data_IF_895935722719
#
_entry.id   IF_895935722719
#
_cell.length_a   1.000
_cell.length_b   1.000
_cell.length_c   1.000
_cell.angle_alpha   90.00
_cell.angle_beta   90.00
_cell.angle_gamma   90.00
#
_symmetry.space_group_name_H-M   'P 1'
#
loop_
_entity.id
_entity.type
_entity.pdbx_description
1 polymer ?
#
# COMPACT_ATOMS: atom_id res chain seq x y z
N UNK A 1 70.85 21.03 1.13
CA UNK A 1 69.46 21.56 1.67
C UNK A 1 69.87 22.74 2.34
N UNK A 2 68.90 24.16 2.23
CA UNK A 2 68.88 24.99 2.96
C UNK A 2 68.36 25.28 4.02
N UNK A 3 68.00 24.44 4.75
CA UNK A 3 66.78 24.07 5.87
C UNK A 3 67.88 23.03 7.38
N UNK A 4 68.82 22.82 7.24
CA UNK A 4 69.42 21.88 7.80
C UNK A 4 69.83 22.74 9.23
N UNK A 5 69.30 22.33 10.36
CA UNK A 5 69.75 22.74 11.41
C UNK A 5 71.06 23.23 12.44
N UNK A 6 72.34 22.42 11.70
CA UNK A 6 73.21 22.67 11.99
C UNK A 6 74.12 23.83 11.36
N UNK A 7 73.39 24.41 10.63
CA UNK A 7 73.70 26.10 9.47
C UNK A 7 73.21 26.80 10.06
N UNK A 8 72.49 27.23 11.42
CA UNK A 8 72.15 28.44 12.17
C UNK A 8 72.83 28.07 13.46
N UNK A 9 73.26 29.35 13.70
CA UNK A 9 74.07 29.30 15.55
C UNK A 9 73.29 29.88 16.36
N UNK A 10 72.38 31.08 15.87
CA UNK A 10 70.87 31.60 16.64
C UNK A 10 69.94 30.49 17.20
N UNK A 11 69.98 30.67 18.09
CA UNK A 11 68.38 29.62 19.37
C UNK A 11 66.96 29.76 18.56
N UNK A 12 66.61 30.80 17.82
CA UNK A 12 65.66 30.72 17.64
C UNK A 12 65.52 30.86 15.33
N UNK A 13 66.57 30.92 15.20
CA UNK A 13 66.40 30.57 13.87
C UNK A 13 66.44 28.94 13.73
N UNK A 14 67.47 28.15 14.36
CA UNK A 14 67.25 26.53 14.42
C UNK A 14 66.00 26.55 15.22
N UNK A 15 65.23 26.86 15.82
CA UNK A 15 64.09 25.90 15.90
C UNK A 15 63.47 26.01 14.74
N UNK A 16 63.35 27.16 14.12
CA UNK A 16 62.43 27.35 12.72
C UNK A 16 63.16 26.50 11.75
N UNK A 17 64.33 26.45 11.73
CA UNK A 17 65.35 25.37 10.67
C UNK A 17 64.72 23.84 10.89
N UNK A 18 64.36 23.48 12.27
CA UNK A 18 63.70 22.23 12.77
C UNK A 18 62.53 22.08 12.03
N UNK A 19 61.99 23.21 12.16
CA UNK A 19 60.38 22.89 11.90
C UNK A 19 60.13 22.65 10.17
N UNK A 20 60.93 23.89 9.37
CA UNK A 20 60.98 23.41 8.19
C UNK A 20 61.59 22.04 7.62
N UNK A 21 62.67 21.69 8.11
CA UNK A 21 63.41 20.34 8.31
C UNK A 21 62.03 19.45 7.89
N UNK A 22 61.17 19.57 9.09
CA UNK A 22 60.75 18.79 9.35
C UNK A 22 59.62 18.30 8.34
N UNK A 23 58.72 19.68 7.76
CA UNK A 23 57.91 19.71 6.84
C UNK A 23 58.67 18.79 5.60
N UNK A 24 59.76 19.72 5.23
CA UNK A 24 60.88 18.97 3.65
C UNK A 24 60.82 17.95 4.21
N UNK A 25 60.89 17.11 4.92
CA UNK A 25 60.95 15.65 5.18
C UNK A 25 60.12 15.19 5.32
N UNK A 26 58.80 15.62 5.75
CA UNK A 26 57.22 14.65 5.93
C UNK A 26 56.87 14.44 4.09
N UNK A 27 57.29 16.22 3.87
CA UNK A 27 56.85 16.37 1.96
C UNK A 27 57.51 15.34 1.18
N UNK A 28 58.58 15.18 1.76
CA UNK A 28 59.60 13.97 0.80
C UNK A 28 59.11 12.79 0.83
N UNK A 29 59.11 12.43 2.10
CA UNK A 29 58.79 10.80 2.15
C UNK A 29 56.80 10.76 1.29
N UNK A 30 56.19 11.37 1.71
CA UNK A 30 54.48 11.34 0.97
C UNK A 30 55.27 11.58 -0.54
N UNK A 31 55.92 12.59 -1.21
CA UNK A 31 55.60 12.80 -2.10
C UNK A 31 56.75 11.74 -3.20
N UNK A 32 57.70 11.08 -2.86
CA UNK A 32 58.95 10.11 -2.77
C UNK A 32 58.60 9.02 -3.42
N UNK A 33 57.17 8.46 -2.80
CA UNK A 33 56.11 7.06 -3.41
C UNK A 33 54.92 7.40 -4.05
N UNK A 34 54.74 6.79 -5.07
CA UNK A 34 54.04 6.97 -5.89
C UNK A 34 52.56 6.83 -5.02
N UNK A 35 52.25 6.17 -4.28
CA UNK A 35 50.80 5.58 -3.44
C UNK A 35 50.81 6.23 -2.62
N UNK A 36 51.52 6.38 -2.22
CA UNK A 36 51.36 7.38 -1.17
C UNK A 36 51.02 8.87 -1.27
N UNK A 37 51.75 9.02 -2.54
CA UNK A 37 51.43 10.83 -3.46
C UNK A 37 49.78 10.35 -3.87
N UNK A 38 49.50 9.78 -4.36
CA UNK A 38 48.22 9.44 -5.08
C UNK A 38 46.90 9.16 -4.08
N UNK A 39 47.00 8.65 -2.02
CA UNK A 39 46.18 8.56 -1.02
C UNK A 39 46.46 10.50 -0.97
N UNK A 40 47.57 11.08 -0.80
CA UNK A 40 47.62 12.50 -0.36
C UNK A 40 46.87 13.45 -1.63
N UNK A 41 46.95 13.29 -2.82
CA UNK A 41 46.25 13.88 -4.04
C UNK A 41 45.08 13.77 -3.87
N UNK A 42 44.22 12.48 -3.11
CA UNK A 42 42.77 12.00 -3.18
C UNK A 42 42.14 12.71 -1.91
N UNK A 43 43.11 12.19 -0.80
CA UNK A 43 42.27 12.26 0.88
C UNK A 43 43.25 13.06 1.73
N UNK A 44 44.08 13.98 1.13
CA UNK A 44 45.46 14.94 1.48
C UNK A 44 45.74 13.55 3.10
N UNK A 45 46.36 14.45 3.92
CA UNK A 45 46.83 14.46 4.76
C UNK A 45 46.36 12.99 5.63
N UNK A 46 44.73 13.70 6.02
CA UNK A 46 43.98 12.26 6.96
C UNK A 46 44.13 10.68 6.26
N UNK A 47 44.44 10.69 4.86
CA UNK A 47 44.58 8.86 4.35
C UNK A 47 45.81 8.44 4.37
N UNK A 48 46.54 9.44 4.82
CA UNK A 48 47.81 8.26 5.22
C UNK A 48 48.18 7.89 6.67
N UNK A 49 47.09 8.62 7.82
CA UNK A 49 46.52 8.18 8.89
C UNK A 49 46.14 6.80 8.75
N UNK A 50 45.99 6.59 8.23
CA UNK A 50 44.92 5.22 7.93
C UNK A 50 45.55 4.21 7.87
N UNK A 51 45.97 3.51 9.04
CA UNK A 51 46.36 1.85 8.68
C UNK A 51 46.21 1.22 7.76
N UNK A 52 46.68 0.46 7.17
CA UNK A 52 46.12 -1.06 6.48
C UNK A 52 46.21 -0.70 5.10
N UNK A 53 46.50 0.41 4.29
CA UNK A 53 47.19 0.31 2.83
C UNK A 53 48.57 -0.68 2.68
N UNK A 54 49.23 -1.05 3.51
CA UNK A 54 50.15 -2.11 3.47
C UNK A 54 50.01 -3.33 2.52
N UNK A 55 48.46 -3.78 2.19
CA UNK A 55 47.91 -4.98 1.83
C UNK A 55 47.54 -4.49 0.54
N UNK A 56 47.67 -3.48 -0.52
CA UNK A 56 47.16 -3.10 -1.63
C UNK A 56 48.56 -2.86 -2.45
N UNK A 57 48.32 -3.53 -3.71
CA UNK A 57 49.15 -4.03 -4.59
C UNK A 57 49.84 -2.16 -5.59
N UNK A 58 50.81 -2.40 -6.12
CA UNK A 58 51.54 -0.92 -6.17
C UNK A 58 50.75 -0.02 -7.42
N UNK A 59 49.70 -0.86 -7.88
CA UNK A 59 49.33 0.22 -9.55
C UNK A 59 47.46 -0.05 -9.45
N UNK A 60 46.94 0.71 -8.29
CA UNK A 60 44.68 1.09 -8.48
C UNK A 60 44.81 2.39 -8.73
N UNK A 61 43.54 2.66 -9.93
CA UNK A 61 42.88 3.91 -10.14
C UNK A 61 42.72 4.61 -9.34
N UNK A 62 42.16 5.94 -9.52
CA UNK A 62 41.55 6.58 -8.16
C UNK A 62 40.80 6.54 -7.66
N UNK A 63 39.40 5.77 -8.78
CA UNK A 63 38.14 5.61 -8.13
C UNK A 63 38.56 3.85 -6.91
N UNK A 64 39.29 3.34 -7.57
CA UNK A 64 39.36 2.41 -6.52
C UNK A 64 39.99 2.08 -5.35
N UNK A 65 40.94 3.27 -5.13
CA UNK A 65 41.59 3.66 -3.98
C UNK A 65 40.30 4.48 -3.29
N UNK A 66 39.19 4.83 -3.69
CA UNK A 66 38.36 5.33 -3.05
C UNK A 66 37.09 4.26 -2.42
N UNK A 67 37.19 3.41 -3.43
CA UNK A 67 36.47 2.47 -2.75
C UNK A 67 37.15 1.60 -1.85
N UNK A 68 38.22 1.28 -1.61
CA UNK A 68 39.20 0.56 -0.64
C UNK A 68 38.89 1.50 0.59
N UNK A 69 39.83 2.74 -0.04
CA UNK A 69 39.25 3.76 1.59
C UNK A 69 38.05 3.39 2.44
N UNK A 70 37.07 3.68 1.82
CA UNK A 70 35.38 3.21 1.99
C UNK A 70 35.40 2.08 3.12
N UNK A 71 35.79 1.16 2.58
CA UNK A 71 35.89 -0.21 2.57
C UNK A 71 36.99 -0.23 3.98
N UNK A 72 38.46 -0.13 3.99
CA UNK A 72 38.83 0.19 5.34
C UNK A 72 38.64 0.74 6.20
N UNK A 73 37.52 2.20 6.03
CA UNK A 73 36.95 2.90 7.28
C UNK A 73 35.92 2.27 7.66
N UNK A 74 35.04 1.58 7.02
CA UNK A 74 33.50 0.45 7.25
C UNK A 74 33.98 -0.69 8.00
N UNK A 75 35.46 -1.27 8.05
CA UNK A 75 35.43 -2.09 8.66
C UNK A 75 36.98 -1.88 9.91
N UNK A 76 37.32 -0.83 9.95
CA UNK A 76 37.49 -0.45 11.34
C UNK A 76 36.39 0.37 12.01
N UNK A 77 35.42 1.25 11.65
CA UNK A 77 34.42 1.41 12.29
C UNK A 77 33.85 0.29 13.00
N UNK A 78 33.55 -1.05 12.09
CA UNK A 78 33.26 -2.46 12.89
C UNK A 78 33.97 -2.97 13.69
N UNK A 79 35.11 -3.19 13.75
CA UNK A 79 36.19 -3.82 14.16
C UNK A 79 36.37 -2.23 16.39
N UNK A 80 35.80 -1.09 16.10
CA UNK A 80 35.81 -0.21 16.98
C UNK A 80 34.24 -0.66 17.11
N UNK A 81 33.76 -0.66 17.05
CA UNK A 81 32.04 -1.15 17.48
C UNK A 81 31.75 -2.57 18.29
N UNK A 82 32.67 -3.40 17.78
CA UNK A 82 32.72 -4.87 17.99
C UNK A 82 33.96 -4.94 19.45
N UNK A 83 34.81 -3.97 19.71
CA UNK A 83 36.06 -3.88 20.66
C UNK A 83 35.19 -2.52 21.97
N UNK A 84 33.77 -2.20 21.69
CA UNK A 84 32.76 -1.58 22.40
C UNK A 84 32.07 -2.14 23.18
N UNK A 85 31.97 -3.74 22.54
CA UNK A 85 31.36 -4.57 23.77
C UNK A 85 32.02 -4.99 24.74
N UNK A 86 31.55 -4.12 26.38
CA UNK A 86 32.22 -4.26 27.49
C UNK A 86 30.90 -5.40 27.97
N UNK A 87 31.48 -6.48 28.34
CA UNK A 87 30.89 -8.02 28.88
C UNK A 87 31.32 -7.18 30.52
N UNK A 88 31.01 -7.12 31.43
CA UNK A 88 30.48 -7.25 32.53
C UNK A 88 29.69 -8.45 33.67
N UNK A 89 30.52 -9.11 33.90
CA UNK A 89 29.86 -10.06 34.66
C UNK A 89 30.67 -9.96 36.10
N UNK A 90 29.55 -10.65 37.12
CA UNK A 90 30.01 -11.37 38.99
C UNK A 90 29.88 -13.09 38.92
N UNK A 91 30.82 -13.44 38.95
CA UNK A 91 30.41 -14.97 39.87
C UNK A 91 30.72 -15.14 41.16
N UNK A 92 29.84 -15.26 42.13
CA UNK A 92 30.08 -15.50 43.73
C UNK A 92 29.54 -16.97 43.76
N UNK A 93 30.94 -17.37 44.92
CA UNK A 93 29.99 -19.24 45.03
C UNK A 93 30.27 -19.40 46.66
N UNK A 94 29.42 -19.76 47.10
CA UNK A 94 29.39 -19.45 48.93
C UNK A 94 29.64 -21.04 48.87
N UNK A 95 30.98 -21.05 49.65
CA UNK A 95 31.78 -22.75 49.99
C UNK A 95 31.04 -22.92 51.17
N UNK A 96 30.41 -23.83 52.12
CA UNK A 96 30.53 -24.43 53.05
C UNK A 96 31.87 -25.10 53.32
N UNK A 97 32.39 -24.43 54.88
CA UNK A 97 33.24 -24.97 55.09
C UNK A 97 33.09 -25.53 56.75
N UNK A 98 31.57 -25.68 57.25
CA UNK A 98 31.66 -25.55 59.03
C UNK A 98 32.29 -27.20 59.14
N UNK A 99 32.40 -28.26 58.41
CA UNK A 99 32.83 -29.55 58.83
C UNK A 99 34.77 -29.09 58.85
N UNK A 100 35.02 -28.56 58.37
CA UNK A 100 36.71 -27.96 58.32
C UNK A 100 36.79 -27.36 59.56
N UNK A 101 35.81 -26.90 60.88
CA UNK A 101 36.13 -26.22 62.18
C UNK A 101 35.51 -27.15 63.01
N UNK A 102 34.48 -27.97 62.51
CA UNK A 102 33.90 -28.50 63.82
C UNK A 102 34.86 -29.69 64.53
N UNK A 103 35.71 -29.37 64.98
CA UNK A 103 36.48 -29.79 65.97
C UNK A 103 36.46 -29.33 67.23
N UNK A 104 35.41 -29.55 68.25
CA UNK A 104 35.12 -29.86 69.63
C UNK A 104 34.63 -30.89 69.81
N UNK A 105 35.57 -31.29 71.19
CA UNK A 105 35.40 -32.31 72.09
C UNK A 105 34.08 -33.07 72.54
N UNK A 106 34.27 -34.57 71.73
CA UNK A 106 33.83 -35.29 72.33
C UNK A 106 34.89 -36.48 72.54
N UNK A 107 35.22 -37.02 73.66
CA UNK A 107 36.06 -37.88 74.61
C UNK A 107 35.56 -38.89 74.22
N UNK A 108 36.21 -40.02 74.18
CA UNK A 108 35.57 -41.34 74.28
C UNK A 108 35.02 -42.20 72.96
N UNK A 109 36.00 -43.35 72.93
CA UNK A 109 35.97 -44.57 72.25
C UNK A 109 35.91 -44.54 70.81
N UNK A 110 36.92 -45.83 70.13
CA UNK A 110 37.76 -45.81 69.29
C UNK A 110 37.24 -46.25 67.97
N UNK A 111 37.14 -45.14 67.31
CA UNK A 111 36.86 -45.62 65.73
C UNK A 111 38.18 -45.24 64.56
N UNK A 112 38.56 -45.85 63.85
CA UNK A 112 39.71 -45.45 62.95
C UNK A 112 39.19 -45.10 61.69
N UNK A 113 38.88 -43.42 61.47
CA UNK A 113 37.86 -43.37 60.23
C UNK A 113 38.18 -41.94 60.23
N UNK A 114 39.27 -41.54 59.80
CA UNK A 114 39.92 -40.05 59.71
C UNK A 114 38.75 -39.95 58.36
N UNK A 115 37.27 -39.27 58.10
CA UNK A 115 36.65 -38.85 57.24
C UNK A 115 37.29 -37.58 56.48
N UNK A 116 37.87 -37.58 55.37
CA UNK A 116 38.11 -36.41 54.71
C UNK A 116 37.04 -34.98 54.78
N UNK A 117 37.43 -34.01 55.14
CA UNK A 117 36.42 -33.36 55.51
C UNK A 117 35.68 -33.15 53.90
N UNK A 118 34.46 -32.88 54.12
CA UNK A 118 33.36 -32.42 52.83
C UNK A 118 33.31 -30.74 52.29
N UNK A 119 33.75 -30.96 51.24
CA UNK A 119 33.32 -28.96 50.86
C UNK A 119 32.64 -29.10 50.27
N UNK A 120 31.28 -28.72 50.46
CA UNK A 120 30.02 -28.28 49.61
C UNK A 120 29.99 -27.35 49.16
N UNK A 121 29.52 -27.30 47.48
CA UNK A 121 28.79 -25.87 47.37
C UNK A 121 27.52 -25.39 47.63
N UNK A 122 26.97 -24.16 48.70
CA UNK A 122 25.67 -24.00 49.09
C UNK A 122 24.78 -23.23 47.94
N UNK A 123 25.80 -22.49 47.82
CA UNK A 123 25.47 -21.10 46.50
C UNK A 123 26.19 -20.83 45.03
N UNK A 124 25.39 -20.85 44.24
CA UNK A 124 26.39 -20.31 42.96
C UNK A 124 25.61 -18.97 42.63
N UNK A 125 25.97 -18.14 42.61
CA UNK A 125 25.23 -16.87 41.40
C UNK A 125 26.42 -16.37 40.37
N UNK A 126 25.70 -16.28 39.37
CA UNK A 126 26.32 -15.60 38.27
C UNK A 126 25.56 -14.74 37.86
N UNK A 127 26.00 -13.49 37.55
CA UNK A 127 25.58 -12.30 36.73
C UNK A 127 25.75 -11.88 35.76
N UNK A 128 25.40 -11.58 34.28
CA UNK A 128 26.76 -11.25 33.33
C UNK A 128 25.63 -10.28 32.42
N UNK A 129 26.50 -9.36 31.78
CA UNK A 129 26.01 -8.27 30.49
C UNK A 129 26.40 -7.66 30.02
N UNK A 130 26.31 -7.74 28.77
CA UNK A 130 27.10 -7.43 27.46
C UNK A 130 26.29 -6.32 26.56
N UNK A 131 26.90 -4.88 26.66
CA UNK A 131 26.40 -3.73 25.94
C UNK A 131 26.87 -3.60 24.56
N UNK A 132 26.36 -4.24 23.33
CA UNK A 132 26.52 -4.23 22.08
C UNK A 132 25.98 -3.15 21.20
N UNK A 133 26.78 -2.19 20.97
CA UNK A 133 26.43 -1.07 20.25
C UNK A 133 26.43 -1.57 18.56
N UNK A 134 24.87 -1.39 17.93
CA UNK A 134 24.31 -1.93 16.66
C UNK A 134 24.54 -0.67 15.92
N UNK A 135 24.71 0.19 16.08
CA UNK A 135 24.93 1.75 15.28
C UNK A 135 25.39 2.63 15.80
N UNK A 136 25.43 4.06 15.49
CA UNK A 136 26.33 4.91 16.03
C UNK A 136 25.23 5.78 16.99
N UNK A 137 23.63 5.33 16.90
CA UNK A 137 22.90 5.78 18.16
C UNK A 137 22.30 4.63 19.11
N UNK A 138 22.24 3.40 18.09
CA UNK A 138 21.37 2.36 18.76
C UNK A 138 22.38 1.00 19.85
N UNK A 139 22.36 1.17 21.09
CA UNK A 139 22.71 -0.50 21.24
C UNK A 139 21.84 -1.19 22.06
N UNK A 140 22.07 -2.75 22.03
CA UNK A 140 21.46 -3.49 22.31
C UNK A 140 22.30 -3.97 23.77
N UNK A 141 21.40 -4.73 24.34
CA UNK A 141 21.91 -4.92 26.25
C UNK A 141 21.13 -5.73 26.44
N UNK A 142 22.35 -7.17 26.50
CA UNK A 142 21.95 -8.48 26.71
C UNK A 142 22.66 -8.85 27.86
N UNK A 143 21.40 -9.36 29.18
CA UNK A 143 21.64 -9.35 30.67
C UNK A 143 21.06 -10.85 30.81
N UNK A 144 22.08 -11.48 31.69
CA UNK A 144 21.26 -12.80 32.23
C UNK A 144 22.06 -12.90 33.67
N UNK A 145 20.76 -13.63 34.63
CA UNK A 145 21.42 -13.95 35.83
C UNK A 145 20.67 -15.17 35.99
N UNK A 146 21.49 -16.31 36.97
CA UNK A 146 21.32 -17.59 37.32
C UNK A 146 22.08 -17.51 38.75
N UNK A 147 21.00 -18.09 39.43
CA UNK A 147 21.23 -18.34 40.51
C UNK A 147 20.97 -20.09 41.19
N UNK A 148 21.93 -20.28 42.33
CA UNK A 148 21.61 -21.68 42.68
C UNK A 148 21.99 -22.28 44.00
N UNK A 149 20.98 -22.61 44.75
CA UNK A 149 21.13 -22.72 45.94
C UNK A 149 20.22 -24.01 46.55
N UNK A 150 21.36 -24.95 47.20
CA UNK A 150 20.55 -26.34 47.87
C UNK A 150 20.30 -27.48 46.60
N UNK A 151 20.95 -27.38 45.34
CA UNK A 151 20.63 -28.22 44.31
C UNK A 151 19.18 -27.68 43.14
N UNK A 152 18.88 -26.28 44.08
CA UNK A 152 17.66 -26.32 43.15
C UNK A 152 18.19 -24.52 42.89
N UNK A 153 17.68 -24.34 40.86
CA UNK A 153 18.26 -23.26 40.38
C UNK A 153 17.54 -22.78 39.37
N UNK A 154 17.64 -21.39 39.70
CA UNK A 154 16.78 -20.31 38.17
C UNK A 154 17.49 -19.40 37.87
N UNK A 155 16.91 -18.69 36.90
CA UNK A 155 17.49 -18.04 36.02
C UNK A 155 16.80 -17.27 35.20
N UNK A 156 17.39 -16.24 34.63
CA UNK A 156 16.36 -15.56 33.64
C UNK A 156 17.38 -14.79 32.61
N UNK A 157 17.20 -14.29 31.25
CA UNK A 157 17.50 -13.81 30.01
C UNK A 157 16.79 -12.56 29.57
N UNK A 158 17.22 -11.42 29.79
CA UNK A 158 16.61 -10.19 29.28
C UNK A 158 17.52 -9.54 28.36
N UNK A 159 16.63 -9.18 26.75
CA UNK A 159 17.24 -8.49 25.86
C UNK A 159 16.64 -7.17 25.95
N UNK A 160 17.36 -6.11 25.62
CA UNK A 160 16.66 -5.19 25.76
C UNK A 160 17.58 -4.24 24.57
N UNK A 161 16.58 -3.93 23.37
CA UNK A 161 16.95 -2.95 22.24
C UNK A 161 16.40 -1.48 22.16
N UNK A 162 17.40 -0.65 22.02
CA UNK A 162 16.83 0.92 22.11
C UNK A 162 15.75 1.27 20.99
N UNK A 163 14.29 1.91 21.47
CA UNK A 163 13.09 2.04 21.14
C UNK A 163 13.65 2.79 19.40
N UNK A 164 14.70 3.38 18.97
CA UNK A 164 14.82 4.16 18.02
C UNK A 164 14.87 3.36 16.51
N UNK A 165 15.57 1.61 16.94
CA UNK A 165 15.45 1.24 15.75
C UNK A 165 14.21 0.72 15.46
N UNK A 166 13.26 -0.09 16.74
CA UNK A 166 12.34 -0.82 16.24
C UNK A 166 11.07 0.25 15.64
N UNK A 167 10.97 1.80 16.00
CA UNK A 167 10.29 2.47 15.78
C UNK A 167 10.34 2.45 13.53
N UNK A 168 11.85 2.68 13.20
CA UNK A 168 12.54 2.73 12.12
C UNK A 168 11.96 1.63 10.75
N UNK A 169 12.08 0.14 11.80
CA UNK A 169 12.11 -1.13 11.26
C UNK A 169 10.35 -1.24 10.93
N UNK A 170 9.70 -0.76 11.71
CA UNK A 170 8.22 -0.97 11.74
C UNK A 170 7.57 0.09 11.00
N UNK A 171 7.54 1.00 11.55
CA UNK A 171 6.65 2.36 11.19
C UNK A 171 7.05 2.97 10.32
N UNK A 172 8.53 3.10 9.80
CA UNK A 172 8.99 3.82 8.31
C UNK A 172 8.33 2.86 7.39
N UNK A 173 8.49 1.87 7.51
CA UNK A 173 7.62 0.84 5.87
C UNK A 173 6.64 1.03 6.16
N UNK A 174 5.52 0.91 7.20
CA UNK A 174 4.19 0.88 7.39
C UNK A 174 3.58 2.58 6.65
N UNK A 175 4.21 2.99 7.12
CA UNK A 175 3.65 4.63 6.80
C UNK A 175 4.26 4.68 5.31
N UNK A 176 5.28 4.52 4.79
CA UNK A 176 5.95 4.46 3.37
C UNK A 176 4.53 3.53 2.23
N UNK A 177 4.78 2.13 2.88
CA UNK A 177 3.32 1.50 2.07
C UNK A 177 2.12 2.43 2.06
N UNK A 178 1.67 2.82 2.59
CA UNK A 178 0.14 3.52 2.95
C UNK A 178 0.04 4.66 2.24
N UNK A 179 1.30 5.34 2.36
CA UNK A 179 1.84 6.60 1.40
C UNK A 179 1.76 6.12 -0.12
N UNK A 180 2.28 5.11 -0.47
CA UNK A 180 2.79 4.80 -1.96
C UNK A 180 1.14 4.46 -2.39
N UNK A 181 0.81 3.59 -1.33
CA UNK A 181 -0.80 3.14 -1.88
C UNK A 181 -1.94 3.98 -2.03
N UNK A 182 -2.02 5.15 -0.92
CA UNK A 182 -2.78 6.36 -1.01
C UNK A 182 -2.37 7.43 -1.92
N UNK A 183 -1.61 7.66 -2.27
CA UNK A 183 -0.94 9.36 -2.93
C UNK A 183 -0.60 8.71 -4.15
N UNK A 184 -0.28 7.37 -4.61
CA UNK A 184 -0.02 6.95 -6.06
C UNK A 184 -1.07 5.84 -6.66
N UNK A 185 -1.50 4.73 -5.92
CA UNK A 185 -2.31 3.53 -6.40
C UNK A 185 -3.55 4.03 -6.39
N UNK A 186 -4.07 4.50 -5.22
CA UNK A 186 -5.51 4.86 -5.55
C UNK A 186 -5.84 6.22 -6.27
N UNK A 187 -5.64 6.70 -6.92
CA UNK A 187 -5.71 8.44 -7.46
C UNK A 187 -5.96 7.57 -8.80
N UNK A 188 -4.34 6.66 -9.70
CA UNK A 188 -4.35 6.08 -10.39
C UNK A 188 -5.33 5.19 -10.82
N UNK A 189 -5.57 4.23 -10.23
CA UNK A 189 -6.91 3.50 -10.36
C UNK A 189 -8.19 3.68 -10.06
N UNK A 190 -8.71 4.95 -9.85
CA UNK A 190 -10.11 5.93 -9.94
C UNK A 190 -9.78 6.50 -11.13
N UNK A 191 -8.91 7.00 -11.74
CA UNK A 191 -8.76 7.12 -12.79
C UNK A 191 -9.33 6.47 -14.05
N UNK A 192 -8.51 5.37 -13.86
CA UNK A 192 -8.70 4.16 -14.56
C UNK A 192 -10.19 3.88 -15.12
N UNK A 193 -10.66 3.92 -13.60
CA UNK A 193 -12.46 3.63 -13.81
C UNK A 193 -13.51 4.84 -14.12
N UNK A 194 -12.88 5.85 -14.33
CA UNK A 194 -13.89 7.06 -14.79
C UNK A 194 -13.80 6.70 -16.07
N UNK A 195 -12.50 6.89 -16.91
CA UNK A 195 -12.39 7.11 -18.04
C UNK A 195 -13.24 5.16 -19.26
N UNK A 196 -12.97 3.91 -18.37
CA UNK A 196 -14.07 3.30 -18.16
C UNK A 196 -15.39 3.52 -18.26
N UNK A 197 -15.89 4.15 -17.17
CA UNK A 197 -17.15 4.51 -17.12
C UNK A 197 -17.41 5.42 -18.64
N UNK A 198 -16.90 6.43 -18.86
CA UNK A 198 -17.04 7.42 -19.64
C UNK A 198 -17.02 6.79 -21.19
N UNK A 199 -16.20 5.67 -21.44
CA UNK A 199 -16.22 4.59 -22.71
C UNK A 199 -17.59 3.89 -22.91
N UNK A 200 -18.15 3.76 -21.68
CA UNK A 200 -18.83 2.95 -21.43
C UNK A 200 -20.40 3.46 -21.85
N UNK A 201 -20.25 5.20 -21.19
CA UNK A 201 -21.71 5.78 -21.60
C UNK A 201 -21.60 6.27 -22.96
N UNK A 202 -19.84 6.45 -23.54
CA UNK A 202 -20.20 7.03 -25.16
C UNK A 202 -20.92 5.73 -26.00
N UNK A 203 -19.94 4.31 -25.71
CA UNK A 203 -20.90 3.41 -26.58
C UNK A 203 -22.45 3.05 -26.19
N UNK A 204 -22.60 3.34 -24.95
CA UNK A 204 -24.33 3.29 -25.47
C UNK A 204 -25.05 4.32 -25.66
N UNK A 205 -24.58 5.61 -25.22
CA UNK A 205 -25.10 6.53 -26.02
C UNK A 205 -25.13 6.57 -27.38
N UNK A 206 -24.13 6.42 -28.41
CA UNK A 206 -23.97 5.86 -29.69
C UNK A 206 -25.03 4.88 -30.15
N UNK A 207 -25.36 3.89 -29.14
CA UNK A 207 -26.12 2.86 -29.62
C UNK A 207 -27.44 3.02 -29.94
N UNK A 208 -27.99 4.30 -28.33
CA UNK A 208 -29.19 3.95 -28.64
C UNK A 208 -29.85 5.44 -29.48
N UNK A 209 -28.60 6.68 -30.22
CA UNK A 209 -28.76 7.13 -31.27
C UNK A 209 -29.26 6.24 -32.65
N UNK A 210 -27.94 5.65 -32.55
CA UNK A 210 -28.46 4.69 -33.63
C UNK A 210 -29.98 3.74 -34.08
N UNK A 211 -30.53 3.31 -32.67
CA UNK A 211 -31.68 2.57 -32.64
C UNK A 211 -32.89 3.78 -33.11
N UNK A 212 -32.63 4.64 -32.14
CA UNK A 212 -33.51 5.73 -32.44
C UNK A 212 -34.07 5.64 -33.94
N UNK A 213 -32.86 6.13 -34.88
CA UNK A 213 -32.72 6.38 -35.97
C UNK A 213 -33.31 5.43 -37.19
N UNK A 214 -33.21 4.26 -36.66
CA UNK A 214 -34.07 3.03 -37.04
C UNK A 214 -35.53 3.03 -36.87
N UNK A 215 -35.97 3.13 -35.54
CA UNK A 215 -37.20 3.57 -35.16
C UNK A 215 -38.19 4.55 -35.74
N UNK A 216 -37.45 5.79 -35.96
CA UNK A 216 -37.94 7.15 -37.05
C UNK A 216 -38.00 6.65 -38.22
N UNK A 217 -37.19 6.01 -38.77
CA UNK A 217 -37.36 5.60 -39.78
C UNK A 217 -38.13 4.53 -40.57
N UNK A 218 -38.94 3.80 -39.21
CA UNK A 218 -39.86 2.73 -39.15
C UNK A 218 -41.30 3.63 -38.90
N UNK A 219 -41.11 4.42 -38.43
CA UNK A 219 -42.56 5.20 -37.92
C UNK A 219 -42.26 6.51 -39.27
N UNK A 220 -41.92 6.89 -40.11
CA UNK A 220 -41.89 7.70 -41.28
C UNK A 220 -42.93 6.58 -42.10
N UNK A 221 -42.10 5.23 -42.68
CA UNK A 221 -42.70 4.50 -43.16
C UNK A 221 -44.32 3.64 -42.90
N UNK A 222 -44.38 4.09 -41.58
CA UNK A 222 -45.54 3.53 -41.25
C UNK A 222 -46.99 4.16 -40.82
N UNK A 223 -46.57 6.11 -41.60
CA UNK A 223 -47.74 6.91 -41.51
C UNK A 223 -48.61 6.49 -42.83
N UNK A 224 -48.44 6.15 -43.23
CA UNK A 224 -49.69 5.75 -44.72
C UNK A 224 -50.26 4.77 -44.56
N UNK A 225 -49.44 3.78 -43.66
CA UNK A 225 -50.52 2.52 -43.22
C UNK A 225 -51.36 3.22 -41.94
N UNK A 226 -50.99 3.88 -41.26
CA UNK A 226 -51.54 4.27 -39.87
C UNK A 226 -52.85 5.23 -40.34
N UNK A 227 -52.69 5.55 -41.13
CA UNK A 227 -53.67 6.57 -41.85
C UNK A 227 -55.60 5.97 -42.38
N UNK A 228 -54.90 4.78 -42.95
CA UNK A 228 -55.57 3.93 -43.88
C UNK A 228 -56.32 3.19 -42.53
N UNK A 229 -55.68 2.64 -41.48
CA UNK A 229 -56.31 1.97 -40.19
C UNK A 229 -57.23 2.67 -39.43
N UNK A 230 -56.21 3.88 -39.40
CA UNK A 230 -57.36 5.03 -38.53
C UNK A 230 -58.75 5.38 -39.61
N UNK A 231 -58.53 6.00 -40.76
CA UNK A 231 -60.16 6.12 -41.54
C UNK A 231 -61.07 4.71 -41.44
N UNK A 232 -60.61 3.44 -41.27
CA UNK A 232 -61.21 2.11 -41.40
C UNK A 232 -61.98 1.87 -39.87
N UNK A 233 -61.37 1.92 -38.86
CA UNK A 233 -61.36 1.82 -37.15
C UNK A 233 -62.83 2.88 -37.04
N UNK A 234 -62.56 3.86 -37.36
CA UNK A 234 -63.43 5.65 -37.38
C UNK A 234 -64.53 5.00 -37.72
N UNK A 235 -64.73 4.67 -39.07
CA UNK A 235 -66.22 3.82 -39.69
C UNK A 235 -66.80 3.26 -38.87
N UNK A 236 -65.95 2.31 -38.34
CA UNK A 236 -66.37 1.48 -37.05
C UNK A 236 -66.97 1.84 -35.55
N UNK A 237 -66.49 2.66 -35.57
CA UNK A 237 -66.45 3.21 -34.23
C UNK A 237 -65.15 2.33 -32.93
N UNK A 238 -64.59 1.69 -33.90
CA UNK A 238 -63.56 0.94 -33.58
C UNK A 238 -62.28 1.42 -32.51
N UNK A 239 -61.25 1.39 -32.37
CA UNK A 239 -60.15 1.07 -31.97
C UNK A 239 -58.65 2.30 -32.35
N UNK A 240 -59.11 3.28 -31.94
CA UNK A 240 -58.44 4.90 -31.95
C UNK A 240 -57.10 4.60 -31.05
N UNK A 241 -55.60 4.75 -31.49
CA UNK A 241 -54.62 5.14 -30.30
C UNK A 241 -54.57 6.62 -30.34
N UNK A 242 -55.27 7.66 -29.55
CA UNK A 242 -54.75 8.72 -29.24
C UNK A 242 -53.39 9.38 -29.01
N UNK A 243 -52.85 8.99 -27.65
CA UNK A 243 -51.49 9.22 -27.06
C UNK A 243 -51.20 7.70 -26.67
N UNK A 244 -49.67 7.48 -26.92
CA UNK A 244 -48.86 6.63 -26.44
C UNK A 244 -47.81 7.15 -26.35
N UNK A 245 -47.01 6.97 -25.08
CA UNK A 245 -45.54 7.03 -24.28
C UNK A 245 -44.79 5.57 -23.58
N UNK A 246 -43.86 5.70 -24.15
CA UNK A 246 -42.69 4.55 -23.62
C UNK A 246 -41.65 5.33 -22.67
N UNK A 247 -41.11 4.69 -21.58
CA UNK A 247 -40.21 5.32 -21.21
C UNK A 247 -39.87 5.19 -19.30
N UNK A 248 -39.48 5.76 -19.22
CA UNK A 248 -39.49 6.12 -17.66
C UNK A 248 -40.48 7.28 -17.26
N UNK A 249 -41.61 6.94 -16.53
CA UNK A 249 -42.15 7.88 -16.05
C UNK A 249 -41.71 8.73 -14.78
N UNK A 250 -41.55 9.88 -14.42
CA UNK A 250 -41.27 9.92 -13.13
C UNK A 250 -42.71 10.17 -12.26
N UNK A 251 -42.95 9.15 -11.11
CA UNK A 251 -43.00 9.19 -10.40
C UNK A 251 -42.90 10.88 -8.87
N UNK A 252 -43.98 11.40 -8.83
CA UNK A 252 -44.14 12.62 -8.19
C UNK A 252 -43.35 12.98 -6.93
N UNK A 253 -43.10 11.68 -6.44
CA UNK A 253 -42.24 11.34 -5.26
C UNK A 253 -40.91 11.90 -4.86
N UNK A 254 -39.94 12.32 -5.39
CA UNK A 254 -38.48 12.74 -5.59
C UNK A 254 -38.08 13.76 -6.41
N UNK A 255 -37.73 14.23 -5.14
CA UNK A 255 -36.69 15.66 -5.74
C UNK A 255 -35.97 15.80 -6.59
N UNK A 256 -35.57 15.35 -7.21
CA UNK A 256 -34.80 15.09 -8.61
C UNK A 256 -35.28 15.69 -9.76
N UNK A 257 -35.20 16.66 -10.14
CA UNK A 257 -35.68 17.17 -11.66
C UNK A 257 -34.73 16.11 -12.85
N UNK A 258 -35.18 15.28 -12.55
CA UNK A 258 -35.00 14.04 -13.87
C UNK A 258 -35.71 14.64 -14.96
N UNK A 259 -35.48 14.73 -15.79
CA UNK A 259 -36.04 14.51 -17.18
C UNK A 259 -37.06 13.47 -17.36
N UNK A 260 -38.40 13.42 -17.86
CA UNK A 260 -38.60 11.90 -18.27
C UNK A 260 -38.47 11.78 -19.61
N UNK A 261 -37.63 10.39 -19.31
CA UNK A 261 -36.90 10.22 -20.74
C UNK A 261 -38.07 8.71 -21.62
N UNK A 262 -38.65 10.02 -22.30
CA UNK A 262 -40.22 8.86 -22.66
C UNK A 262 -40.06 9.34 -23.98
N UNK A 263 -40.32 8.44 -25.20
CA UNK A 263 -40.89 8.63 -27.05
C UNK A 263 -42.10 7.77 -26.66
N UNK A 264 -42.50 8.97 -27.89
CA UNK A 264 -44.15 9.00 -28.84
C UNK A 264 -44.43 7.70 -29.25
N UNK A 265 -44.63 6.42 -29.43
CA UNK A 265 -44.65 5.57 -29.77
C UNK A 265 -46.39 4.75 -30.26
N UNK A 266 -47.34 6.34 -30.40
CA UNK A 266 -48.49 6.31 -30.99
C UNK A 266 -48.71 5.70 -32.69
N UNK A 267 -47.70 5.74 -33.06
CA UNK A 267 -47.69 5.19 -34.61
C UNK A 267 -47.77 3.91 -34.87
N UNK A 268 -46.63 3.60 -34.46
CA UNK A 268 -46.30 1.95 -34.66
C UNK A 268 -47.53 1.01 -33.39
N UNK A 269 -47.87 1.20 -32.44
CA UNK A 269 -49.04 0.65 -31.42
C UNK A 269 -50.08 1.26 -32.52
N UNK A 270 -50.40 1.99 -33.44
CA UNK A 270 -51.68 1.97 -34.47
C UNK A 270 -51.40 1.14 -35.52
N UNK A 271 -50.26 0.75 -36.02
CA UNK A 271 -50.41 -0.16 -37.06
C UNK A 271 -50.81 -1.56 -36.43
N UNK A 272 -50.48 -2.21 -35.26
CA UNK A 272 -50.56 -3.08 -34.73
C UNK A 272 -51.94 -3.72 -34.10
N UNK A 273 -53.04 -2.70 -34.32
CA UNK A 273 -54.37 -2.19 -34.53
C UNK A 273 -55.19 -3.44 -35.38
N UNK A 274 -55.70 -4.81 -35.27
CA UNK A 274 -56.23 -5.39 -36.01
C UNK A 274 -57.90 -5.99 -35.32
N UNK A 275 -58.69 -5.51 -36.00
CA UNK A 275 -59.93 -5.63 -35.96
C UNK A 275 -60.62 -5.20 -34.44
N UNK A 276 -60.40 -3.44 -34.29
CA UNK A 276 -60.79 -2.84 -33.22
C UNK A 276 -60.01 -3.85 -32.25
N UNK A 277 -58.65 -4.50 -32.27
CA UNK A 277 -58.04 -4.96 -31.20
C UNK A 277 -56.63 -4.86 -31.16
N UNK A 278 -56.09 -4.74 -29.77
CA UNK A 278 -54.57 -4.61 -29.78
C UNK A 278 -54.02 -5.58 -28.66
N UNK A 279 -52.92 -6.62 -29.10
CA UNK A 279 -52.31 -7.08 -28.25
C UNK A 279 -51.08 -7.72 -28.46
N UNK A 280 -50.82 -7.35 -27.31
CA UNK A 280 -49.22 -6.94 -26.80
C UNK A 280 -48.72 -8.65 -26.68
N UNK A 281 -47.81 -9.23 -27.31
CA UNK A 281 -47.03 -10.38 -26.30
C UNK A 281 -46.14 -10.12 -24.92
N UNK A 282 -45.43 -10.94 -24.00
CA UNK A 282 -45.11 -10.64 -22.91
C UNK A 282 -43.43 -10.80 -23.54
N UNK A 283 -43.17 -9.91 -24.60
CA UNK A 283 -41.59 -9.59 -25.10
C UNK A 283 -41.53 -8.08 -24.97
N UNK A 284 -40.46 -7.61 -24.30
CA UNK A 284 -40.12 -5.98 -24.46
C UNK A 284 -40.48 -5.32 -25.77
N UNK A 285 -41.70 -4.29 -25.34
CA UNK A 285 -41.95 -3.38 -26.47
C UNK A 285 -41.16 -2.68 -26.87
N UNK A 286 -39.71 -2.69 -26.39
CA UNK A 286 -38.58 -2.15 -27.11
C UNK A 286 -38.36 -3.01 -28.30
N UNK A 287 -38.52 -3.99 -28.60
CA UNK A 287 -38.25 -4.50 -29.52
C UNK A 287 -39.21 -4.75 -30.65
N UNK A 288 -40.18 -4.06 -30.35
CA UNK A 288 -41.26 -3.28 -31.69
C UNK A 288 -40.27 -2.92 -32.62
N UNK A 289 -41.00 -2.91 -34.34
CA UNK A 289 -40.82 -2.08 -35.21
C UNK A 289 -40.91 -0.31 -34.56
N UNK A 290 -40.25 0.45 -34.60
CA UNK A 290 -40.57 1.92 -34.12
C UNK A 290 -40.32 1.92 -33.04
N UNK A 291 -40.26 1.02 -32.17
CA UNK A 291 -39.82 1.21 -30.53
C UNK A 291 -38.38 1.08 -30.48
N UNK A 292 -37.63 2.21 -29.50
CA UNK A 292 -36.59 1.56 -28.85
C UNK A 292 -36.54 2.10 -27.67
N UNK A 293 -35.41 1.71 -26.86
CA UNK A 293 -34.86 1.96 -25.58
C UNK A 293 -34.25 3.17 -25.32
N UNK A 294 -35.03 3.94 -24.10
CA UNK A 294 -34.44 5.20 -24.32
C UNK A 294 -33.71 5.14 -22.66
N UNK A 295 -34.07 4.54 -21.71
CA UNK A 295 -33.13 4.08 -20.82
C UNK A 295 -33.09 2.99 -20.18
N UNK A 296 -32.02 2.37 -21.26
CA UNK A 296 -31.03 1.12 -20.82
C UNK A 296 -31.19 0.76 -19.28
N UNK A 297 -31.08 -0.55 -18.68
CA UNK A 297 -31.29 -0.95 -17.79
C UNK A 297 -31.97 0.18 -16.48
N UNK A 298 -33.08 0.73 -16.98
CA UNK A 298 -34.28 1.39 -15.75
C UNK A 298 -35.29 0.85 -16.15
N UNK A 299 -36.21 0.77 -14.77
CA UNK A 299 -37.83 -0.10 -15.10
C UNK A 299 -38.51 0.70 -16.38
N UNK A 300 -39.06 0.46 -17.49
CA UNK A 300 -39.28 1.15 -18.17
C UNK A 300 -41.49 1.05 -18.05
N UNK A 301 -41.95 2.19 -18.82
CA UNK A 301 -43.62 1.52 -18.75
C UNK A 301 -43.98 2.10 -19.94
N UNK A 302 -44.74 1.36 -20.77
CA UNK A 302 -46.11 2.28 -21.69
C UNK A 302 -47.29 2.39 -21.07
N UNK A 303 -47.10 3.60 -21.47
CA UNK A 303 -48.88 4.76 -21.01
C UNK A 303 -49.12 4.69 -21.70
N UNK A 304 -50.69 4.33 -22.26
CA UNK A 304 -51.52 4.53 -23.61
C UNK A 304 -52.55 5.16 -23.31
N UNK A 305 -53.05 6.09 -23.80
CA UNK A 305 -54.69 6.50 -23.90
C UNK A 305 -55.04 6.75 -25.30
N UNK A 306 -56.39 5.73 -25.25
CA UNK A 306 -57.25 4.91 -26.53
C UNK A 306 -59.08 5.58 -26.33
N UNK A 307 -58.99 5.67 -27.54
CA UNK A 307 -60.61 5.60 -27.82
C UNK A 307 -60.87 4.68 -28.48
N UNK A 308 -62.58 3.77 -27.84
CA UNK A 308 -62.80 2.61 -28.24
C UNK A 308 -64.48 2.97 -28.04
N UNK A 309 -65.56 2.48 -29.18
CA UNK A 309 -66.69 3.07 -29.05
C UNK A 309 -67.51 4.45 -28.38
N UNK A 310 -66.01 5.39 -28.96
CA UNK A 310 -66.40 6.77 -28.51
C UNK A 310 -65.96 6.96 -26.75
N UNK A 311 -65.73 6.27 -26.23
CA UNK A 311 -65.23 6.37 -24.76
C UNK A 311 -64.06 6.27 -25.02
N UNK A 312 -63.14 7.34 -23.83
CA UNK A 312 -61.83 7.09 -23.44
C UNK A 312 -61.13 6.30 -22.32
N UNK A 313 -60.29 5.93 -23.14
CA UNK A 313 -59.78 4.99 -21.77
C UNK A 313 -58.18 5.25 -21.47
N UNK A 314 -57.27 4.85 -20.63
CA UNK A 314 -56.09 5.35 -19.99
C UNK A 314 -55.91 3.76 -19.26
N UNK A 315 -54.66 3.35 -20.02
CA UNK A 315 -53.85 2.03 -18.97
C UNK A 315 -52.24 2.44 -19.04
N UNK A 316 -51.50 2.07 -18.05
CA UNK A 316 -50.22 1.47 -17.62
C UNK A 316 -49.67 0.37 -17.65
N UNK A 317 -48.38 0.05 -18.56
CA UNK A 317 -48.45 -1.21 -18.23
C UNK A 317 -46.75 -1.44 -18.54
N UNK A 318 -46.25 -2.38 -17.93
CA UNK A 318 -44.94 -2.79 -17.87
C UNK A 318 -44.14 -3.16 -19.27
N UNK A 319 -42.71 -3.04 -19.29
CA UNK A 319 -41.79 -3.24 -20.07
C UNK A 319 -42.56 -4.94 -21.45
N UNK A 320 -42.35 -5.58 -20.14
CA UNK A 320 -42.57 -7.06 -20.50
C UNK A 320 -44.04 -7.57 -20.61
N UNK A 321 -45.17 -6.78 -20.08
CA UNK A 321 -46.28 -6.95 -19.30
C UNK A 321 -47.34 -7.30 -20.46
N UNK A 322 -47.94 -8.09 -20.64
CA UNK A 322 -48.42 -8.52 -21.73
C UNK A 322 -49.91 -7.83 -21.82
N UNK A 323 -49.89 -6.44 -22.94
CA UNK A 323 -51.26 -5.97 -22.76
C UNK A 323 -52.44 -6.31 -24.33
N UNK A 324 -53.41 -6.28 -23.57
CA UNK A 324 -54.32 -6.70 -24.66
C UNK A 324 -55.86 -5.51 -23.87
N UNK A 325 -56.07 -5.03 -25.55
CA UNK A 325 -57.17 -3.92 -24.99
C UNK A 325 -58.16 -4.14 -26.41
N UNK A 326 -59.13 -3.23 -26.24
CA UNK A 326 -59.70 -2.38 -25.57
C UNK A 326 -60.62 -3.85 -24.11
N UNK A 327 -59.91 -2.72 -23.04
CA UNK A 327 -60.93 -3.88 -21.49
C UNK A 327 -61.56 -2.36 -20.87
N UNK A 328 -62.39 -2.84 -20.38
CA UNK A 328 -64.15 -1.69 -19.03
C UNK A 328 -62.88 -1.48 -18.59
N UNK A 329 -62.21 -1.96 -17.74
CA UNK A 329 -61.40 -1.29 -16.51
C UNK A 329 -60.38 -0.07 -16.59
N UNK A 330 -60.23 -0.10 -17.85
CA UNK A 330 -59.64 0.88 -18.57
C UNK A 330 -60.24 2.12 -18.77
N UNK A 331 -61.36 2.22 -18.83
CA UNK A 331 -62.23 3.71 -18.94
C UNK A 331 -62.52 4.42 -18.37
N UNK A 332 -61.79 5.66 -18.52
CA UNK A 332 -61.66 6.83 -17.71
C UNK A 332 -63.04 7.40 -17.93
N UNK A 333 -64.08 7.44 -16.74
CA UNK A 333 -65.25 8.36 -16.34
C UNK A 333 -64.84 9.91 -16.72
N UNK A 334 -65.02 10.54 -17.27
CA UNK A 334 -65.29 11.92 -17.52
C UNK A 334 -66.34 12.72 -16.06
N UNK A 335 -65.34 12.49 -15.27
CA UNK A 335 -66.31 12.94 -13.89
C UNK A 335 -66.31 14.82 -14.13
N UNK A 336 -67.75 14.74 -14.33
CA UNK A 336 -68.48 16.16 -14.33
C UNK A 336 -68.27 17.48 -13.42
#
# INVERSE_FOLDING_TARGET
MLYHPDKHRDPELKKQAEQLFTYVHQAYEVLSDPQSRAIYDIFGKKGLEVEGWEVVEKKRTPAEIREEYERLQRERDERRLQQRTNPKGTISVGIDASDLFDRYEEDFEDVPGGGFPHIEINRMHISQSIEAPLTTSDTAVLSGSLSTHNGNGGGNINLCILPSAVFYATVGPLAFYLAVQKLIIMPYVRAQKEQELEKHKEVSASDIARRKQEAEAAVLLMQESVKRIIDAEESKMGLIILNAWYGKFVSDNNQKRESAKVIDVTVPLQCLVKDSKLILTEASKAGLPGFYDPCVGEEKSLKLLYQFRGGMHQVLSGDTEPLKIPKQSHRIDSET
#
